data_IF_571855502008
#
_entry.id   IF_571855502008
#
_cell.length_a   1.000
_cell.length_b   1.000
_cell.length_c   1.000
_cell.angle_alpha   90.00
_cell.angle_beta   90.00
_cell.angle_gamma   90.00
#
_symmetry.space_group_name_H-M   'P 1'
#
loop_
_entity.id
_entity.type
_entity.pdbx_description
1 polymer ?
#
# COMPACT_ATOMS: atom_id res chain seq x y z
N UNK A 1 22.51 15.51 0.80
CA UNK A 1 21.91 14.35 1.06
C UNK A 1 22.53 13.14 1.46
N UNK A 2 21.75 12.65 2.08
CA UNK A 2 22.58 11.44 3.54
C UNK A 2 21.81 10.54 1.90
N UNK A 3 22.46 8.75 2.69
CA UNK A 3 21.82 7.88 2.24
C UNK A 3 20.51 7.52 2.69
N UNK A 4 20.28 8.30 3.58
CA UNK A 4 18.92 8.01 4.13
C UNK A 4 17.71 8.56 3.46
N UNK A 5 17.69 9.54 2.82
CA UNK A 5 16.86 9.92 1.74
C UNK A 5 16.87 9.09 0.57
N UNK A 6 17.46 8.41 0.33
CA UNK A 6 17.29 7.57 -0.69
C UNK A 6 16.65 6.17 -0.28
N UNK A 7 16.57 5.89 1.20
CA UNK A 7 16.20 4.99 1.74
C UNK A 7 14.62 5.42 1.81
N UNK A 8 13.95 6.76 2.54
CA UNK A 8 13.00 7.45 2.53
C UNK A 8 12.17 7.56 1.60
N UNK A 9 12.83 7.67 0.02
CA UNK A 9 12.31 7.92 -1.12
C UNK A 9 11.68 6.37 -1.45
N UNK A 10 12.82 5.83 -1.09
CA UNK A 10 11.95 3.99 -1.48
C UNK A 10 10.94 3.33 -0.71
N UNK A 11 10.82 4.14 0.81
CA UNK A 11 9.84 3.60 1.38
C UNK A 11 8.51 4.59 0.79
N UNK A 12 8.65 5.43 0.45
CA UNK A 12 7.67 6.51 -0.42
C UNK A 12 6.96 5.55 -1.57
N UNK A 13 8.14 5.34 -2.33
CA UNK A 13 7.41 4.48 -3.56
C UNK A 13 6.63 2.64 -3.18
N UNK A 14 7.21 2.11 -2.16
CA UNK A 14 6.36 1.14 -1.42
C UNK A 14 4.82 1.54 -0.96
N UNK A 15 4.84 2.50 -0.23
CA UNK A 15 3.91 2.96 0.17
C UNK A 15 2.91 3.18 -0.92
N UNK A 16 3.00 3.78 -1.84
CA UNK A 16 2.12 4.32 -2.87
C UNK A 16 2.22 3.57 -3.69
N UNK A 17 2.78 1.99 -4.03
CA UNK A 17 2.94 0.66 -4.75
C UNK A 17 1.59 0.55 -3.77
N UNK A 18 1.74 -0.27 -2.54
CA UNK A 18 0.69 -0.91 -1.79
C UNK A 18 -0.59 0.26 -1.96
N UNK A 19 -0.97 0.76 -1.81
CA UNK A 19 -1.73 2.09 -2.12
C UNK A 19 -2.71 1.64 -3.48
N UNK A 20 -1.80 1.79 -4.66
CA UNK A 20 -2.44 1.58 -5.94
C UNK A 20 -2.69 -0.08 -5.84
N UNK A 21 -2.31 -0.95 -5.64
CA UNK A 21 -2.06 -2.31 -5.69
C UNK A 21 -3.57 -2.20 -4.90
N UNK A 22 -3.77 -2.26 -3.43
CA UNK A 22 -4.96 -2.21 -3.08
C UNK A 22 -5.90 -1.37 -3.61
N UNK A 23 -6.26 -0.32 -3.99
CA UNK A 23 -7.30 0.39 -4.96
C UNK A 23 -7.53 -0.53 -6.21
N UNK A 24 -6.60 -0.74 -6.67
CA UNK A 24 -7.11 -1.60 -8.24
C UNK A 24 -7.84 -2.72 -7.33
N UNK A 25 -7.36 -3.83 -6.81
CA UNK A 25 -8.72 -4.82 -5.84
C UNK A 25 -9.84 -4.39 -5.52
N UNK A 26 -9.54 -3.07 -4.96
CA UNK A 26 -11.11 -2.50 -4.50
C UNK A 26 -11.75 -2.03 -5.78
N UNK A 27 -11.33 -1.62 -6.95
CA UNK A 27 -11.89 -1.94 -8.00
C UNK A 27 -12.69 -2.83 -9.13
N UNK A 28 -11.93 -3.76 -8.91
CA UNK A 28 -12.03 -5.14 -9.36
C UNK A 28 -13.09 -6.02 -8.51
N UNK A 29 -12.86 -5.88 -7.06
CA UNK A 29 -14.01 -6.90 -6.29
C UNK A 29 -14.68 -5.74 -5.58
N UNK A 30 -14.65 -4.98 -5.53
CA UNK A 30 -15.77 -4.05 -4.85
C UNK A 30 -15.94 -4.38 -3.21
N UNK A 31 -15.05 -4.97 -2.47
CA UNK A 31 -14.90 -5.52 -1.16
C UNK A 31 -14.79 -3.93 -0.01
N UNK A 32 -15.05 -4.15 0.99
CA UNK A 32 -15.49 -3.10 2.30
C UNK A 32 -14.44 -3.08 2.60
N UNK A 33 -13.56 -4.13 3.23
CA UNK A 33 -12.20 -3.72 3.35
C UNK A 33 -11.16 -3.55 2.90
N UNK A 34 -11.02 -3.86 1.49
CA UNK A 34 -10.49 -3.21 0.20
C UNK A 34 -10.95 -1.64 -0.09
N UNK A 35 -11.75 -1.13 0.69
CA UNK A 35 -12.37 0.26 0.35
C UNK A 35 -11.86 1.24 1.23
N UNK A 36 -11.71 0.18 2.37
CA UNK A 36 -11.05 1.42 3.67
C UNK A 36 -9.32 1.24 3.70
N UNK A 37 -9.09 0.17 2.87
CA UNK A 37 -7.54 0.23 2.88
C UNK A 37 -6.90 1.54 1.46
N UNK A 38 -8.47 1.19 0.28
CA UNK A 38 -7.81 2.46 -0.73
C UNK A 38 -7.78 3.93 -0.07
N UNK A 39 -8.81 4.65 0.97
CA UNK A 39 -9.37 5.50 1.79
C UNK A 39 -7.95 5.86 2.85
N UNK A 40 -7.49 5.10 3.58
CA UNK A 40 -6.63 5.25 4.52
C UNK A 40 -5.28 4.88 3.63
N UNK A 41 -5.21 4.43 2.73
CA UNK A 41 -3.42 5.00 2.08
C UNK A 41 -3.02 6.09 1.44
N UNK A 42 -4.42 6.87 1.54
CA UNK A 42 -3.99 8.30 0.66
C UNK A 42 -3.05 9.25 2.40
N UNK A 43 -3.88 9.06 3.56
CA UNK A 43 -2.80 9.59 4.34
C UNK A 43 -2.02 8.74 4.95
N UNK A 44 -1.77 7.63 4.92
CA UNK A 44 -0.39 7.10 4.88
C UNK A 44 0.55 7.66 3.74
N UNK A 45 0.39 7.62 2.31
CA UNK A 45 1.19 8.01 1.20
C UNK A 45 1.34 9.73 1.57
N UNK A 46 0.66 10.42 2.45
CA UNK A 46 0.81 11.65 2.74
C UNK A 46 2.20 11.82 3.65
N UNK A 47 1.54 10.59 4.88
CA UNK A 47 2.40 10.18 6.07
C UNK A 47 4.15 10.29 5.70
N UNK A 48 4.21 9.53 4.51
CA UNK A 48 5.63 8.77 3.73
C UNK A 48 6.08 10.04 3.34
N UNK A 49 5.37 10.92 2.25
CA UNK A 49 5.89 12.44 1.66
C UNK A 49 6.35 12.96 2.71
N UNK A 50 5.50 13.34 3.39
CA UNK A 50 5.93 14.40 4.68
C UNK A 50 7.37 13.73 5.17
N UNK A 51 7.52 12.29 5.57
CA UNK A 51 8.57 11.73 6.43
C UNK A 51 9.80 11.76 5.31
N UNK A 52 9.67 11.70 4.30
CA UNK A 52 10.77 11.83 2.94
C UNK A 52 11.22 13.17 2.74
N UNK A 53 10.28 14.52 2.95
CA UNK A 53 10.78 15.96 3.34
C UNK A 53 11.43 15.98 4.13
N UNK A 54 11.04 15.61 5.25
CA UNK A 54 11.77 15.79 6.69
C UNK A 54 13.56 15.06 6.61
N UNK A 55 13.27 13.75 6.07
CA UNK A 55 14.55 13.29 5.68
C UNK A 55 15.48 14.11 4.78
N UNK A 56 15.18 14.70 3.64
CA UNK A 56 16.02 15.14 2.28
C UNK A 56 16.01 16.57 3.08
N UNK A 57 14.87 17.50 3.50
CA UNK A 57 15.88 19.04 3.92
C UNK A 57 15.66 19.17 5.15
N UNK A 58 15.65 18.67 6.14
CA UNK A 58 15.74 19.00 7.44
C UNK A 58 16.88 18.11 8.11
N UNK A 59 18.39 18.63 7.91
CA UNK A 59 19.59 17.74 8.35
C UNK A 59 19.52 17.51 9.98
N UNK A 60 19.05 18.21 10.60
CA UNK A 60 19.18 17.66 12.23
C UNK A 60 17.93 16.84 12.62
N UNK A 61 16.90 16.66 11.84
CA UNK A 61 16.15 15.34 11.85
C UNK A 61 15.75 14.68 11.08
N UNK A 62 16.86 14.18 10.20
CA UNK A 62 16.65 12.95 9.47
C UNK A 62 15.88 11.43 10.03
N UNK A 63 16.75 10.96 11.15
CA UNK A 63 15.74 9.61 11.37
C UNK A 63 14.48 10.22 12.01
N UNK A 64 13.90 10.84 11.73
CA UNK A 64 12.58 11.45 12.55
C UNK A 64 12.11 11.43 11.27
N UNK A 65 12.21 11.96 10.34
CA UNK A 65 11.70 12.01 8.46
C UNK A 65 11.15 10.07 8.24
N UNK A 66 13.16 9.57 8.36
CA UNK A 66 12.71 8.21 8.23
C UNK A 66 11.89 7.48 9.14
N UNK A 67 11.85 7.83 10.45
CA UNK A 67 11.12 6.91 11.32
C UNK A 67 9.38 7.69 10.93
N UNK A 68 9.06 8.41 10.40
CA UNK A 68 7.65 8.50 9.69
C UNK A 68 7.43 8.07 8.47
N UNK A 69 8.46 7.71 7.79
CA UNK A 69 8.26 6.58 6.58
C UNK A 69 7.48 5.41 7.05
N UNK A 70 8.94 4.79 8.02
CA UNK A 70 8.64 3.34 7.98
C UNK A 70 7.02 3.40 9.15
N UNK A 71 6.96 3.98 10.02
CA UNK A 71 5.22 4.85 10.39
C UNK A 71 4.45 4.49 9.48
N UNK A 72 4.75 5.16 8.44
CA UNK A 72 3.19 5.16 7.52
C UNK A 72 3.49 3.86 6.61
N UNK A 73 4.50 3.34 6.57
CA UNK A 73 4.29 1.37 6.19
C UNK A 73 3.66 0.92 7.04
N UNK A 74 4.29 0.63 8.51
CA UNK A 74 3.47 0.31 9.43
C UNK A 74 2.48 0.22 9.73
N UNK A 75 1.59 1.19 9.93
CA UNK A 75 0.25 1.53 9.70
C UNK A 75 -0.28 1.31 8.13
N UNK A 76 0.00 1.39 7.20
CA UNK A 76 -0.52 0.81 6.10
C UNK A 76 -1.05 -0.77 5.85
N UNK A 77 0.76 -1.65 6.39
CA UNK A 77 0.34 -3.37 6.37
C UNK A 77 -0.84 -3.13 7.54
N UNK A 78 -0.65 -2.45 8.80
CA UNK A 78 -2.06 -3.25 9.63
C UNK A 78 -3.29 -3.18 9.33
N UNK A 79 -3.68 -2.38 8.17
CA UNK A 79 -5.28 -2.52 7.60
C UNK A 79 -5.58 -3.68 7.35
N UNK A 80 -6.74 -4.46 8.41
CA UNK A 80 -7.40 -5.24 8.20
C UNK A 80 -7.89 -5.57 6.68
N UNK A 81 -7.85 -6.75 6.15
CA UNK A 81 -8.58 -6.51 4.56
C UNK A 81 -8.86 -7.90 4.63
N UNK A 82 -9.95 -8.78 3.40
CA UNK A 82 -10.58 -9.57 3.55
C UNK A 82 -9.67 -10.40 2.50
N UNK A 83 -9.40 -11.47 3.11
CA UNK A 83 -8.82 -12.41 2.23
C UNK A 83 -9.31 -13.08 0.92
N UNK A 84 -8.57 -12.79 0.10
CA UNK A 84 -9.35 -12.51 -1.50
C UNK A 84 -8.16 -13.84 -2.30
N UNK A 85 -7.19 -14.49 -1.69
CA UNK A 85 -6.64 -14.81 -2.67
C UNK A 85 -6.25 -16.60 -2.37
N UNK A 86 -6.80 -17.50 -3.04
CA UNK A 86 -7.44 -18.74 -3.14
C UNK A 86 -6.70 -19.24 -4.86
N UNK A 87 -5.17 -19.37 -4.14
CA UNK A 87 -4.35 -20.43 -5.01
C UNK A 87 -3.62 -19.61 -5.87
N UNK A 88 -3.30 -18.32 -6.11
CA UNK A 88 -3.02 -17.45 -7.03
C UNK A 88 -1.09 -17.42 -6.38
N UNK A 89 -0.27 -17.06 -7.55
CA UNK A 89 0.90 -17.26 -7.45
C UNK A 89 1.93 -16.07 -7.01
N UNK A 90 2.94 -15.93 -6.32
CA UNK A 90 3.57 -14.52 -5.44
C UNK A 90 3.53 -13.53 -6.43
N UNK A 91 3.78 -13.50 -7.56
CA UNK A 91 3.56 -12.54 -8.93
C UNK A 91 1.93 -12.19 -8.79
N UNK A 92 1.13 -12.53 -9.04
CA UNK A 92 -0.46 -12.29 -8.97
C UNK A 92 -1.04 -11.50 -7.63
N UNK A 93 -0.38 -12.30 -6.81
CA UNK A 93 -0.47 -10.99 -5.49
C UNK A 93 0.26 -10.10 -5.18
N UNK A 94 1.67 -10.00 -6.05
CA UNK A 94 2.32 -8.71 -5.91
C UNK A 94 1.40 -7.83 -7.08
N UNK A 95 1.21 -8.15 -8.47
CA UNK A 95 0.47 -7.16 -9.22
C UNK A 95 -1.43 -6.64 -8.71
N UNK A 96 -1.86 -7.08 -7.30
CA UNK A 96 -3.35 -7.38 -7.29
C UNK A 96 -3.95 -7.91 -8.25
N UNK A 97 -3.63 -9.01 -8.71
CA UNK A 97 -4.19 -9.72 -9.58
C UNK A 97 -5.37 -10.52 -9.49
N UNK A 98 -6.52 -9.97 -7.97
CA UNK A 98 -7.73 -11.07 -7.82
C UNK A 98 -8.59 -11.16 -8.75
N UNK A 99 -9.39 -12.03 -8.51
CA UNK A 99 -10.52 -12.74 -9.53
C UNK A 99 -11.61 -11.53 -9.46
N UNK A 100 -12.19 -11.44 -10.31
CA UNK A 100 -13.45 -10.09 -10.64
C UNK A 100 -14.39 -10.93 -9.82
N UNK A 101 -15.07 -10.38 -9.34
CA UNK A 101 -16.34 -10.99 -8.20
C UNK A 101 -17.77 -11.24 -9.40
N UNK A 102 -17.77 -11.19 -10.62
CA UNK A 102 -18.09 -11.80 -12.17
C UNK A 102 -18.03 -13.15 -12.27
N UNK A 103 -16.54 -13.95 -12.18
CA UNK A 103 -16.35 -14.98 -11.97
C UNK A 103 -17.21 -15.82 -11.56
N UNK A 104 -17.34 -15.50 -9.84
CA UNK A 104 -17.82 -16.45 -8.92
C UNK A 104 -19.31 -16.60 -9.05
N UNK A 105 -20.11 -15.70 -9.87
CA UNK A 105 -21.48 -16.53 -10.27
C UNK A 105 -21.35 -17.32 -11.82
N UNK A 106 -19.92 -17.44 -12.36
CA UNK A 106 -20.20 -18.78 -13.73
C UNK A 106 -19.83 -20.06 -13.04
N UNK A 107 -19.19 -20.03 -11.58
CA UNK A 107 -18.94 -21.40 -11.27
C UNK A 107 -19.86 -22.02 -10.40
N UNK A 108 -20.81 -20.91 -10.03
CA UNK A 108 -21.94 -21.99 -9.52
C UNK A 108 -23.09 -22.70 -10.14
N UNK A 109 -23.02 -22.06 -11.24
CA UNK A 109 -23.57 -22.82 -12.95
C UNK A 109 -23.56 -24.22 -13.60
N UNK A 110 -22.28 -24.26 -13.31
CA UNK A 110 -21.63 -25.52 -13.82
C UNK A 110 -21.33 -27.11 -12.62
#
# INVERSE_FOLDING_TARGET
MSYLAYVAGFGVAVTAFLWLRDLRIFYRTGLPGYRKAAYLGVPFTALALLGFFVTAYAEAWEYLGLGLVLLALYLQGRVERENVWHGESARERFFGSAERTKDKGSRKRL
#
